data_IF_755938398967
#
_entry.id   IF_755938398967
#
_cell.length_a   1.000
_cell.length_b   1.000
_cell.length_c   1.000
_cell.angle_alpha   90.00
_cell.angle_beta   90.00
_cell.angle_gamma   90.00
#
_symmetry.space_group_name_H-M   'P 1'
#
loop_
_entity.id
_entity.type
_entity.pdbx_description
1 polymer ?
#
# COMPACT_ATOMS: atom_id res chain seq x y z
N UNK A 1 -0.59 -12.10 -20.35
CA UNK A 1 -2.14 -12.63 -19.67
C UNK A 1 -3.12 -12.35 -20.94
N UNK A 2 -4.69 -12.51 -21.49
CA UNK A 2 -5.86 -11.78 -21.73
C UNK A 2 -6.26 -11.09 -20.75
N UNK A 3 -6.88 -10.19 -21.09
CA UNK A 3 -7.76 -9.24 -20.29
C UNK A 3 -9.16 -10.28 -19.46
N UNK A 4 -9.71 -11.66 -20.31
CA UNK A 4 -10.75 -12.03 -19.66
C UNK A 4 -10.13 -13.02 -18.44
N UNK A 5 -8.72 -13.53 -18.96
CA UNK A 5 -8.01 -14.61 -17.93
C UNK A 5 -8.06 -13.36 -16.27
N UNK A 6 -7.25 -11.98 -16.91
CA UNK A 6 -6.79 -11.34 -15.53
C UNK A 6 -8.85 -11.05 -14.70
N UNK A 7 -9.44 -10.88 -15.57
CA UNK A 7 -11.12 -10.63 -14.96
C UNK A 7 -11.41 -11.46 -13.80
N UNK A 8 -10.97 -12.45 -14.62
CA UNK A 8 -11.47 -14.02 -13.96
C UNK A 8 -10.49 -14.33 -12.51
N UNK A 9 -9.19 -14.14 -12.65
CA UNK A 9 -8.41 -14.06 -11.40
C UNK A 9 -8.75 -12.70 -10.46
N UNK A 10 -9.32 -11.87 -10.65
CA UNK A 10 -9.72 -10.46 -10.35
C UNK A 10 -10.82 -11.06 -9.53
N UNK A 11 -11.55 -11.72 -10.15
CA UNK A 11 -13.05 -12.45 -9.09
C UNK A 11 -12.77 -13.21 -7.99
N UNK A 12 -11.49 -13.91 -8.48
CA UNK A 12 -11.27 -14.46 -7.22
C UNK A 12 -10.05 -14.55 -6.27
N UNK A 13 -9.42 -13.53 -6.69
CA UNK A 13 -8.10 -13.18 -5.79
C UNK A 13 -7.71 -12.21 -6.74
N UNK A 14 -7.86 -10.92 -6.02
CA UNK A 14 -6.92 -9.38 -6.81
C UNK A 14 -5.16 -9.40 -6.65
N UNK A 15 -4.71 -10.54 -5.82
CA UNK A 15 -3.23 -10.65 -5.58
C UNK A 15 -2.83 -11.58 -6.87
N UNK A 16 -3.71 -12.52 -7.01
CA UNK A 16 -3.36 -13.49 -8.57
C UNK A 16 -3.60 -12.69 -9.91
N UNK A 17 -4.81 -11.63 -9.70
CA UNK A 17 -4.90 -10.49 -10.97
C UNK A 17 -3.47 -9.59 -10.65
N UNK A 18 -3.30 -9.21 -9.76
CA UNK A 18 -1.86 -8.10 -9.73
C UNK A 18 -0.85 -8.90 -10.31
N UNK A 19 -0.57 -9.81 -9.91
CA UNK A 19 0.41 -10.67 -10.26
C UNK A 19 0.54 -10.54 -11.86
N UNK A 20 -0.25 -11.56 -12.40
CA UNK A 20 -0.80 -12.11 -13.33
C UNK A 20 -0.79 -10.57 -14.52
N UNK A 21 -0.89 -10.10 -14.03
CA UNK A 21 -0.99 -8.36 -15.15
C UNK A 21 0.61 -7.93 -14.88
N UNK A 22 1.24 -7.19 -13.61
CA UNK A 22 2.22 -6.81 -13.40
C UNK A 22 3.87 -7.78 -13.33
N UNK A 23 3.59 -9.40 -13.23
CA UNK A 23 4.91 -9.50 -12.59
C UNK A 23 5.65 -9.62 -11.54
N UNK A 24 6.90 -9.73 -11.22
CA UNK A 24 7.80 -9.61 -10.59
C UNK A 24 8.32 -8.49 -10.45
N UNK A 25 7.75 -7.43 -9.73
CA UNK A 25 7.77 -6.30 -9.77
C UNK A 25 7.73 -6.14 -8.34
N UNK A 26 8.27 -4.60 -7.68
CA UNK A 26 8.24 -3.96 -6.30
C UNK A 26 6.86 -3.46 -6.44
N UNK A 27 5.50 -4.49 -5.41
CA UNK A 27 3.94 -3.90 -5.69
C UNK A 27 4.30 -2.10 -4.77
N UNK A 28 5.10 -2.12 -3.79
CA UNK A 28 5.39 -0.93 -3.27
C UNK A 28 6.28 -0.92 -2.43
N UNK A 29 6.81 -0.01 -2.03
CA UNK A 29 8.18 0.16 -1.09
C UNK A 29 7.58 1.15 -0.01
N UNK A 30 8.30 1.31 1.45
CA UNK A 30 7.68 1.86 2.35
C UNK A 30 8.70 2.92 3.25
N UNK A 31 8.40 3.90 3.04
CA UNK A 31 9.53 5.07 3.64
C UNK A 31 9.01 4.95 5.29
N UNK A 32 10.57 4.84 5.64
CA UNK A 32 10.67 4.97 7.52
C UNK A 32 10.26 6.34 7.44
N UNK A 33 8.95 6.34 8.03
CA UNK A 33 8.70 7.85 8.97
C UNK A 33 9.88 7.93 10.03
N UNK A 34 10.25 7.27 11.06
CA UNK A 34 10.74 7.62 11.92
C UNK A 34 12.62 8.41 11.17
N UNK A 35 12.97 7.83 10.12
CA UNK A 35 14.38 8.54 9.89
C UNK A 35 13.96 10.23 8.96
N UNK A 36 12.99 10.41 9.11
CA UNK A 36 12.01 11.99 8.29
C UNK A 36 12.34 12.80 9.56
N UNK A 37 13.14 13.56 9.28
CA UNK A 37 13.82 14.80 10.06
C UNK A 37 12.85 15.80 10.59
N UNK A 38 11.53 16.33 9.22
CA UNK A 38 10.51 17.14 9.48
C UNK A 38 9.41 16.91 10.14
N UNK A 39 8.70 15.22 10.51
CA UNK A 39 8.16 14.90 10.48
C UNK A 39 7.95 14.00 11.95
N UNK A 40 7.10 14.71 13.03
CA UNK A 40 7.16 13.92 14.31
C UNK A 40 5.89 13.11 14.21
N UNK A 41 5.17 12.74 13.28
CA UNK A 41 4.17 11.79 13.42
C UNK A 41 3.81 11.50 12.02
N UNK A 42 2.58 10.12 11.74
CA UNK A 42 2.52 9.71 10.48
C UNK A 42 1.45 10.32 10.11
N UNK A 43 0.77 11.33 10.52
CA UNK A 43 0.03 12.16 10.21
C UNK A 43 0.14 13.45 9.71
N UNK A 44 1.18 13.84 9.92
CA UNK A 44 1.71 14.85 9.86
C UNK A 44 2.32 14.41 8.30
N UNK A 45 2.94 13.16 7.79
CA UNK A 45 3.11 13.00 6.72
C UNK A 45 2.05 12.56 5.69
N UNK A 46 0.53 11.98 6.13
CA UNK A 46 -0.61 12.12 5.58
C UNK A 46 -1.12 13.22 5.23
N UNK A 47 -0.65 14.45 5.69
CA UNK A 47 -1.34 15.77 5.83
C UNK A 47 -0.63 16.08 4.51
N UNK A 48 0.51 16.40 4.50
CA UNK A 48 1.41 16.67 3.29
C UNK A 48 0.74 16.20 1.98
N UNK A 49 1.03 14.59 2.03
CA UNK A 49 0.63 13.98 0.97
C UNK A 49 -0.73 14.40 0.19
N UNK A 50 -1.78 14.74 1.63
CA UNK A 50 -3.04 15.11 1.04
C UNK A 50 -2.67 16.54 0.45
N UNK A 51 -2.11 17.27 0.97
CA UNK A 51 -1.99 18.76 0.57
C UNK A 51 -1.50 18.65 -1.07
N UNK A 52 -0.06 17.99 -1.18
CA UNK A 52 -0.02 17.69 -2.43
C UNK A 52 -0.83 16.88 -3.50
N UNK A 53 -1.99 16.42 -3.30
CA UNK A 53 -2.74 16.12 -3.95
C UNK A 53 -3.06 14.46 -4.01
N UNK A 54 -2.22 14.28 -3.29
CA UNK A 54 -2.17 12.14 -2.86
C UNK A 54 -3.15 11.68 -2.46
N UNK A 55 -3.92 10.93 -3.11
CA UNK A 55 -5.38 10.07 -1.92
C UNK A 55 -4.74 9.32 -1.78
N UNK A 56 -4.85 8.94 -0.05
CA UNK A 56 -4.92 7.78 0.37
C UNK A 56 -5.95 6.85 0.89
N UNK A 57 -5.39 5.39 1.15
CA UNK A 57 -5.77 4.52 1.47
C UNK A 57 -6.84 4.73 2.44
N UNK A 58 -7.86 4.57 2.88
CA UNK A 58 -9.01 5.18 3.86
C UNK A 58 -9.62 3.47 4.25
N UNK A 59 -9.41 2.84 3.66
CA UNK A 59 -9.99 1.41 4.28
C UNK A 59 -9.45 0.76 5.67
N UNK A 60 -10.16 0.68 6.94
CA UNK A 60 -9.87 0.25 8.17
C UNK A 60 -9.17 1.68 8.23
N UNK A 61 -9.57 2.73 8.08
CA UNK A 61 -9.33 4.39 8.68
C UNK A 61 -7.67 4.77 7.96
N UNK A 62 -7.14 5.73 7.55
CA UNK A 62 -6.32 6.42 6.89
C UNK A 62 -4.97 5.89 7.64
N UNK A 63 -4.86 5.71 8.88
CA UNK A 63 -3.79 5.21 10.14
C UNK A 63 -4.11 3.49 10.22
N UNK A 64 -3.23 2.72 9.91
CA UNK A 64 -3.49 0.95 10.39
C UNK A 64 -2.49 0.62 11.11
N UNK A 65 -2.90 0.41 12.27
CA UNK A 65 -2.19 -0.04 13.72
C UNK A 65 -2.27 0.91 14.74
N UNK A 66 -1.26 1.34 15.63
CA UNK A 66 -1.26 2.16 16.70
C UNK A 66 0.19 2.05 17.29
N UNK A 67 0.05 2.77 18.15
CA UNK A 67 1.62 2.98 19.24
C UNK A 67 2.01 1.59 19.96
N UNK A 68 -0.03 0.82 20.52
CA UNK A 68 0.67 -0.06 21.27
C UNK A 68 1.05 -1.59 20.81
N UNK A 69 0.73 -1.36 19.59
CA UNK A 69 1.00 -2.53 18.90
C UNK A 69 2.07 -2.53 18.11
N UNK A 70 2.92 -1.54 18.48
CA UNK A 70 4.11 -0.76 17.77
C UNK A 70 4.55 -0.46 16.26
N UNK A 71 3.45 0.17 15.42
CA UNK A 71 3.33 0.23 14.43
C UNK A 71 2.23 1.23 13.70
N UNK A 72 2.65 1.89 13.13
CA UNK A 72 1.22 2.63 12.43
C UNK A 72 1.87 2.62 10.78
N UNK A 73 0.78 2.31 10.30
CA UNK A 73 1.16 2.46 8.51
C UNK A 73 -0.03 3.28 7.67
N UNK A 74 0.23 4.32 6.65
CA UNK A 74 -0.89 4.56 5.96
C UNK A 74 -0.15 4.05 4.67
N UNK A 75 -1.15 4.59 3.35
CA UNK A 75 -0.32 4.03 1.95
C UNK A 75 -1.16 4.90 1.49
N UNK A 76 -0.42 5.75 -0.05
CA UNK A 76 -1.35 5.98 -1.17
C UNK A 76 -2.42 5.01 -1.79
N UNK A 77 -3.21 5.86 -2.27
CA UNK A 77 -3.72 4.73 -3.43
C UNK A 77 -2.93 4.58 -4.61
N UNK A 78 -2.92 3.20 -5.14
CA UNK A 78 -2.46 2.77 -6.36
C UNK A 78 -2.74 3.55 -7.74
N UNK A 79 -1.54 4.14 -8.38
CA UNK A 79 -1.59 5.12 -9.74
C UNK A 79 -2.14 3.74 -10.34
N UNK A 80 -2.86 4.48 -11.29
CA UNK A 80 -3.39 3.91 -12.52
C UNK A 80 -2.76 3.88 -13.92
N UNK A 81 -2.08 2.23 -14.50
CA UNK A 81 -0.95 2.52 -15.64
C UNK A 81 -1.45 1.50 -16.11
N UNK A 82 -1.26 1.64 -18.02
CA UNK A 82 -2.07 1.20 -19.09
C UNK A 82 -1.13 0.06 -18.89
N UNK A 83 -2.21 -1.54 -18.87
CA UNK A 83 -0.80 -2.55 -19.18
C UNK A 83 -1.33 -3.02 -20.22
N UNK A 84 -0.32 -3.96 -21.17
CA UNK A 84 -0.63 -4.13 -22.25
C UNK A 84 -0.98 -6.24 -22.26
N UNK A 85 -2.39 -6.33 -22.48
CA UNK A 85 -2.74 -7.83 -22.15
C UNK A 85 -2.23 -8.05 -23.85
N UNK A 86 -2.50 -9.92 -23.69
CA UNK A 86 -2.47 -10.28 -25.32
C UNK A 86 -3.51 -9.94 -26.27
N UNK A 87 -4.72 -9.36 -26.02
CA UNK A 87 -5.38 -9.13 -27.10
C UNK A 87 -6.15 -7.69 -26.67
N UNK A 88 -5.68 -6.86 -25.73
CA UNK A 88 -6.19 -5.56 -25.80
C UNK A 88 -5.25 -4.52 -24.47
N UNK A 89 -4.81 -3.54 -24.43
CA UNK A 89 -4.99 -2.51 -23.60
C UNK A 89 -5.78 -1.93 -22.90
N UNK A 90 -5.57 -2.29 -21.27
CA UNK A 90 -6.31 -1.48 -19.82
C UNK A 90 -5.97 -0.62 -19.18
N UNK A 91 -6.19 -0.29 -18.89
CA UNK A 91 -5.57 0.83 -17.54
C UNK A 91 -5.93 0.38 -16.34
N UNK A 92 -5.20 -0.25 -15.49
CA UNK A 92 -5.38 -0.88 -14.39
C UNK A 92 -4.76 -0.21 -12.87
N UNK A 93 -4.86 -0.69 -11.21
CA UNK A 93 -4.52 -0.14 -10.60
C UNK A 93 -2.81 -1.12 -10.30
N UNK A 94 -1.95 -0.06 -10.56
CA UNK A 94 -0.26 -0.46 -10.01
C UNK A 94 -0.04 -0.29 -8.83
N UNK A 95 0.89 0.28 -8.37
CA UNK A 95 1.79 0.50 -7.41
C UNK A 95 1.43 1.40 -6.31
N UNK A 96 1.27 1.34 -5.42
CA UNK A 96 1.41 2.43 -4.27
C UNK A 96 2.76 2.69 -3.69
N UNK A 97 2.93 3.99 -2.35
CA UNK A 97 3.80 3.65 -1.43
C UNK A 97 2.93 3.88 -0.12
N UNK A 98 3.93 3.43 1.07
CA UNK A 98 3.69 3.27 2.05
C UNK A 98 4.78 4.10 2.97
N UNK A 99 3.27 4.14 4.46
CA UNK A 99 4.92 4.99 5.23
C UNK A 99 4.28 4.38 6.20
N UNK A 100 5.13 4.28 7.11
CA UNK A 100 5.44 3.18 8.25
C UNK A 100 6.15 3.89 9.72
N UNK A 101 5.72 3.76 10.44
CA UNK A 101 6.30 4.58 11.56
C UNK A 101 6.34 3.31 12.82
N UNK A 102 7.43 2.98 13.19
CA UNK A 102 7.80 1.78 14.44
C UNK A 102 8.07 2.27 15.55
N UNK A 103 7.63 1.70 16.50
CA UNK A 103 7.89 2.56 17.85
C UNK A 103 8.92 1.58 18.75
N UNK A 104 9.55 1.76 19.23
CA UNK A 104 10.56 0.69 20.39
C UNK A 104 9.75 -0.08 21.23
N UNK A 105 10.62 -1.38 21.04
CA UNK A 105 10.23 -2.10 21.79
C UNK A 105 10.66 -1.85 23.66
N UNK A 106 10.97 -2.79 24.43
CA UNK A 106 11.18 -2.71 25.76
C UNK A 106 12.36 -2.75 25.97
N UNK A 107 13.06 -3.63 24.70
CA UNK A 107 14.96 -3.80 24.59
C UNK A 107 15.65 -2.47 23.91
N UNK A 108 14.67 -1.42 23.71
CA UNK A 108 14.77 -0.31 23.05
C UNK A 108 14.98 -0.63 21.12
N UNK A 109 15.40 -1.91 20.77
CA UNK A 109 14.86 -1.49 19.54
C UNK A 109 13.24 -1.57 18.62
N UNK A 110 13.73 -1.14 17.73
CA UNK A 110 12.11 -1.20 17.01
C UNK A 110 11.64 -2.39 16.59
N UNK A 111 10.66 -2.28 16.79
CA UNK A 111 9.54 -3.54 16.18
C UNK A 111 9.94 -3.62 14.49
N UNK A 112 10.27 -4.25 14.48
CA UNK A 112 10.54 -5.26 12.91
C UNK A 112 9.59 -5.75 12.43
N UNK A 113 8.28 -6.46 13.04
CA UNK A 113 7.41 -6.97 12.30
C UNK A 113 6.25 -6.56 11.41
N UNK A 114 5.56 -7.32 10.96
CA UNK A 114 4.46 -6.84 10.56
C UNK A 114 3.02 -6.76 11.39
N UNK A 115 2.00 -6.27 11.43
CA UNK A 115 0.83 -6.54 11.83
C UNK A 115 -0.07 -6.81 10.86
N UNK A 116 -0.21 -8.24 10.74
CA UNK A 116 -1.64 -8.87 9.72
C UNK A 116 -2.50 -7.85 9.66
N UNK A 117 -3.35 -7.48 10.37
CA UNK A 117 -4.81 -6.61 10.01
C UNK A 117 -4.15 -5.66 9.90
N UNK A 118 -3.12 -4.86 9.88
CA UNK A 118 -2.78 -3.79 9.49
C UNK A 118 -2.37 -4.41 7.62
N UNK A 119 -1.62 -4.82 7.57
CA UNK A 119 -1.42 -5.43 6.37
C UNK A 119 -2.52 -5.46 4.90
N UNK A 120 -3.33 -6.63 6.18
CA UNK A 120 -4.60 -6.81 5.16
C UNK A 120 -5.15 -5.66 4.27
N UNK A 121 -5.46 -4.84 5.15
CA UNK A 121 -6.25 -3.21 4.55
C UNK A 121 -5.45 -2.83 3.72
N UNK A 122 -3.96 -2.77 3.56
CA UNK A 122 -2.71 -2.19 2.70
C UNK A 122 -3.50 -2.93 1.35
N UNK A 123 -3.18 -4.05 1.04
CA UNK A 123 -3.43 -4.57 -0.02
C UNK A 123 -4.61 -4.27 -1.05
N UNK A 124 -5.51 -3.79 0.25
CA UNK A 124 -6.88 -2.58 -0.74
C UNK A 124 -6.23 -1.62 -1.70
N UNK A 125 -4.66 -0.90 -1.73
CA UNK A 125 -4.30 0.36 -1.89
C UNK A 125 -4.43 -0.23 -3.67
N UNK A 126 -4.58 -1.49 -4.35
CA UNK A 126 -4.41 -1.86 -5.57
C UNK A 126 -5.55 -2.67 -6.02
N UNK A 127 -7.03 -2.34 -5.14
CA UNK A 127 -7.80 -2.61 -5.74
C UNK A 127 -8.77 -1.78 -6.74
N UNK A 128 -9.14 -2.69 -7.72
CA UNK A 128 -9.71 -2.55 -8.58
C UNK A 128 -11.13 -1.81 -8.51
N UNK A 129 -11.31 -0.62 -9.08
CA UNK A 129 -12.24 0.06 -8.45
C UNK A 129 -13.40 0.08 -9.67
#
# INVERSE_FOLDING_TARGET
>A
VSQATYEKLLAESEYAAWMAAWGYRANHFTVSVNDLQNFASLEQVNQVLKDAGFLLNTSGGEIKGTPEVYLEQSSTLADLVTVKFSDTEATIPSCFYEFARRYPLANGLLYSGFVAASADKIFESTNAR
#
